data_IF_019825619167
#
_entry.id   IF_019825619167
#
_cell.length_a   1.000
_cell.length_b   1.000
_cell.length_c   1.000
_cell.angle_alpha   90.00
_cell.angle_beta   90.00
_cell.angle_gamma   90.00
#
_symmetry.space_group_name_H-M   'P 1'
#
loop_
_entity.id
_entity.type
_entity.pdbx_description
1 polymer ?
#
# COMPACT_ATOMS: atom_id res chain seq x y z
N UNK A 1 -17.94 9.26 -3.08
CA UNK A 1 -18.92 8.59 -4.04
C UNK A 1 -20.30 8.68 -3.50
N UNK A 2 -21.17 10.27 -3.33
CA UNK A 2 -22.57 9.67 -2.83
C UNK A 2 -23.42 8.78 -3.36
N UNK A 3 -23.63 8.15 -2.24
CA UNK A 3 -24.91 6.97 -2.78
C UNK A 3 -26.40 7.95 -2.98
N UNK A 4 -26.86 7.13 -4.22
CA UNK A 4 -28.14 8.17 -4.60
C UNK A 4 -29.19 7.04 -4.16
N UNK A 5 -30.14 7.51 -2.76
CA UNK A 5 -31.17 6.79 -2.77
C UNK A 5 -32.47 6.93 -3.89
N UNK A 6 -32.41 5.94 -4.25
CA UNK A 6 -34.44 5.76 -5.21
C UNK A 6 -35.23 5.72 -4.15
N UNK A 7 -36.31 6.07 -4.92
CA UNK A 7 -37.73 6.49 -4.18
C UNK A 7 -38.73 5.64 -5.37
N UNK A 8 -40.23 5.18 -4.97
CA UNK A 8 -40.81 4.41 -6.02
C UNK A 8 -41.33 5.98 -6.73
N UNK A 9 -41.23 5.31 -8.10
CA UNK A 9 -41.50 6.26 -8.96
C UNK A 9 -40.89 7.23 -9.81
N UNK A 10 -39.45 7.31 -9.28
CA UNK A 10 -38.25 7.58 -9.94
C UNK A 10 -37.44 6.82 -11.33
N UNK A 11 -37.51 7.64 -11.86
CA UNK A 11 -36.92 6.97 -13.38
C UNK A 11 -35.75 7.12 -13.66
N UNK A 12 -34.97 5.91 -13.86
CA UNK A 12 -33.79 5.81 -13.83
C UNK A 12 -33.02 5.98 -15.54
N UNK A 13 -31.93 7.31 -15.54
CA UNK A 13 -31.56 7.54 -16.76
C UNK A 13 -30.44 7.11 -16.80
N UNK A 14 -29.88 6.78 -18.18
CA UNK A 14 -28.32 6.69 -18.02
C UNK A 14 -27.56 7.37 -17.55
N UNK A 15 -27.46 8.41 -16.58
CA UNK A 15 -26.96 9.11 -16.19
C UNK A 15 -26.81 8.48 -14.70
N UNK A 16 -27.81 8.27 -14.20
CA UNK A 16 -27.85 7.41 -12.68
C UNK A 16 -27.21 6.14 -13.21
N UNK A 17 -27.31 5.24 -14.34
CA UNK A 17 -27.14 3.93 -14.13
C UNK A 17 -25.71 3.87 -14.10
N UNK A 18 -24.77 4.90 -15.18
CA UNK A 18 -23.44 5.12 -15.29
C UNK A 18 -22.68 6.36 -14.05
N UNK A 19 -23.67 6.66 -13.12
CA UNK A 19 -22.84 7.44 -11.97
C UNK A 19 -22.67 6.70 -10.63
N UNK A 20 -23.93 5.44 -10.35
CA UNK A 20 -24.21 4.86 -9.26
C UNK A 20 -24.92 3.71 -9.44
N UNK A 21 -24.71 3.01 -10.36
CA UNK A 21 -24.84 1.39 -10.49
C UNK A 21 -24.02 0.93 -11.82
N UNK A 22 -23.26 1.70 -12.34
CA UNK A 22 -21.76 1.28 -13.23
C UNK A 22 -21.09 0.75 -12.19
N UNK A 23 -20.89 -0.34 -11.92
CA UNK A 23 -19.31 -0.77 -11.58
C UNK A 23 -18.12 -1.15 -12.56
N UNK A 24 -18.40 -0.13 -13.63
CA UNK A 24 -17.31 0.36 -14.73
C UNK A 24 -16.53 0.58 -13.59
N UNK A 25 -15.42 -0.21 -13.26
CA UNK A 25 -14.03 -0.10 -12.64
C UNK A 25 -13.22 1.24 -12.61
N UNK A 26 -14.28 2.10 -11.49
CA UNK A 26 -13.26 3.34 -11.60
C UNK A 26 -11.81 3.43 -12.32
N UNK A 27 -11.38 3.96 -12.29
CA UNK A 27 -9.86 4.13 -13.13
C UNK A 27 -9.64 4.07 -11.54
N UNK A 28 -8.16 3.49 -11.70
CA UNK A 28 -6.66 3.49 -10.68
C UNK A 28 -6.31 4.88 -10.53
N UNK A 29 -6.53 5.69 -9.43
CA UNK A 29 -6.42 6.91 -8.74
C UNK A 29 -5.00 6.74 -8.02
N UNK A 30 -4.14 7.32 -8.57
CA UNK A 30 -2.51 7.67 -7.92
C UNK A 30 -2.86 8.12 -7.01
N UNK A 31 -1.91 7.90 -6.32
CA UNK A 31 -1.37 8.54 -4.50
C UNK A 31 0.23 8.84 -5.06
N UNK A 32 0.60 9.41 -4.01
CA UNK A 32 2.22 10.07 -3.35
C UNK A 32 2.15 9.68 -2.13
N UNK A 33 2.24 8.70 -1.77
CA UNK A 33 2.92 7.85 -0.17
C UNK A 33 4.00 9.19 0.67
N UNK A 34 3.46 9.23 1.56
CA UNK A 34 4.25 9.86 2.65
C UNK A 34 5.47 9.09 3.30
N UNK A 35 6.65 8.93 3.53
CA UNK A 35 7.94 7.98 3.38
C UNK A 35 7.96 8.45 5.24
N UNK A 36 8.69 7.79 5.88
CA UNK A 36 9.30 7.94 7.25
C UNK A 36 10.24 6.74 6.95
N UNK A 37 11.76 7.50 7.59
CA UNK A 37 12.90 6.73 7.28
C UNK A 37 13.46 6.14 6.10
N UNK A 38 12.73 6.65 5.21
CA UNK A 38 12.93 6.43 3.72
C UNK A 38 12.90 8.02 3.08
N UNK A 39 13.95 8.43 2.17
CA UNK A 39 14.19 9.29 1.50
C UNK A 39 14.25 8.86 0.05
N UNK A 40 13.24 9.07 -1.15
CA UNK A 40 13.15 8.74 -2.20
C UNK A 40 14.09 9.10 -3.23
N UNK A 41 14.77 10.53 -3.07
CA UNK A 41 15.42 11.07 -3.93
C UNK A 41 14.88 10.87 -5.27
N UNK A 42 16.26 10.30 -6.34
CA UNK A 42 15.56 9.81 -7.66
C UNK A 42 15.13 8.79 -7.81
N UNK A 43 14.95 8.24 -7.10
CA UNK A 43 13.68 6.99 -6.62
C UNK A 43 12.49 6.50 -7.62
N UNK A 44 11.75 6.05 -7.96
CA UNK A 44 10.58 6.22 -8.50
C UNK A 44 9.57 5.29 -8.05
N UNK A 45 8.22 6.22 -7.32
CA UNK A 45 7.56 5.54 -6.95
C UNK A 45 6.35 5.46 -7.81
N UNK A 46 5.38 4.20 -8.06
CA UNK A 46 4.21 3.77 -8.99
C UNK A 46 3.05 3.23 -7.32
N UNK A 47 2.51 4.30 -6.75
CA UNK A 47 1.44 4.11 -6.49
C UNK A 47 0.02 3.92 -6.41
N UNK A 48 -1.12 3.08 -6.64
CA UNK A 48 -2.25 2.91 -7.41
C UNK A 48 -3.04 2.48 -5.86
N UNK A 49 -4.18 3.05 -6.53
CA UNK A 49 -5.72 2.72 -5.14
C UNK A 49 -6.77 2.64 -5.92
N UNK A 50 -7.77 1.49 -6.00
CA UNK A 50 -9.03 1.93 -6.19
C UNK A 50 -9.86 1.89 -5.14
N UNK A 51 -11.44 2.71 -5.35
CA UNK A 51 -12.41 2.31 -3.94
C UNK A 51 -13.45 2.21 -5.05
N UNK A 52 -14.02 1.06 -3.92
CA UNK A 52 -15.66 0.75 -3.94
C UNK A 52 -16.10 0.49 -2.73
N UNK A 53 -16.81 1.76 -2.83
CA UNK A 53 -17.36 2.03 -1.35
C UNK A 53 -16.38 2.40 -0.21
N UNK A 54 -16.42 1.16 0.54
CA UNK A 54 -15.35 1.08 1.87
C UNK A 54 -14.03 0.54 1.64
N UNK A 55 -14.44 -0.50 0.40
CA UNK A 55 -12.94 -1.12 0.06
C UNK A 55 -12.05 -0.51 -0.62
N UNK A 56 -10.56 -0.34 -0.08
CA UNK A 56 -10.05 -0.19 -0.96
C UNK A 56 -8.94 -1.11 -1.19
N UNK A 57 -8.65 -1.29 -2.29
CA UNK A 57 -7.59 -2.01 -3.15
C UNK A 57 -6.33 -1.39 -3.36
N UNK A 58 -5.33 -1.70 -3.10
CA UNK A 58 -3.89 -1.14 -3.66
C UNK A 58 -2.60 -1.57 -3.93
N UNK A 59 -2.18 -1.17 -4.78
CA UNK A 59 -0.43 -1.46 -4.61
C UNK A 59 0.50 -0.31 -4.83
N UNK A 60 1.69 -0.48 -4.23
CA UNK A 60 3.02 0.27 -4.32
C UNK A 60 3.92 -0.27 -4.63
N UNK A 61 4.72 -0.16 -5.51
CA UNK A 61 6.39 -0.06 -6.07
C UNK A 61 6.63 0.95 -6.02
N UNK A 62 8.08 0.69 -5.29
CA UNK A 62 9.27 1.79 -5.15
C UNK A 62 10.80 1.20 -5.87
N UNK A 63 11.08 1.90 -6.85
CA UNK A 63 12.59 1.25 -7.33
C UNK A 63 13.55 2.59 -6.82
N UNK A 64 14.14 2.25 -5.92
CA UNK A 64 15.39 2.78 -6.12
C UNK A 64 16.45 3.61 -6.76
N UNK A 65 16.99 4.93 -6.76
CA UNK A 65 17.77 5.39 -7.29
C UNK A 65 19.02 5.40 -6.88
N UNK A 66 19.75 5.84 -7.26
CA UNK A 66 21.44 6.44 -6.51
C UNK A 66 21.21 7.64 -5.56
N UNK A 67 20.41 7.85 -4.85
CA UNK A 67 20.00 9.21 -4.42
C UNK A 67 18.95 8.29 -3.31
N UNK A 68 18.01 7.35 -3.06
CA UNK A 68 17.63 6.89 -2.59
C UNK A 68 17.99 6.44 -1.38
N UNK A 69 17.34 6.69 0.00
CA UNK A 69 18.04 5.95 1.27
C UNK A 69 17.25 6.00 2.50
N UNK A 70 18.12 4.47 3.26
CA UNK A 70 16.94 4.05 4.59
C UNK A 70 17.84 4.33 5.23
N UNK A 71 17.10 5.14 6.34
CA UNK A 71 17.62 5.75 7.89
C UNK A 71 17.02 4.83 9.34
N UNK A 72 16.19 3.56 8.87
CA UNK A 72 15.52 3.29 9.88
C UNK A 72 14.42 2.44 9.39
N UNK A 73 13.76 1.75 10.17
CA UNK A 73 12.05 1.00 10.08
C UNK A 73 11.37 1.96 8.81
N UNK A 74 11.00 1.25 7.51
CA UNK A 74 10.77 2.06 6.62
C UNK A 74 9.20 2.52 6.88
N UNK A 75 8.39 3.29 6.74
CA UNK A 75 6.95 3.14 6.61
C UNK A 75 6.40 4.33 5.61
N UNK A 76 5.15 4.08 5.28
CA UNK A 76 4.63 4.94 3.96
C UNK A 76 2.95 4.78 4.74
N UNK A 77 2.53 5.90 4.07
CA UNK A 77 0.95 6.41 4.34
C UNK A 77 -0.09 5.62 3.46
N UNK A 78 -0.93 5.43 3.60
CA UNK A 78 -1.72 4.58 2.81
C UNK A 78 -2.67 5.79 2.16
N UNK A 79 -3.34 5.52 0.75
CA UNK A 79 -3.87 6.56 0.39
C UNK A 79 -5.86 6.81 0.55
N UNK A 80 -5.63 5.99 1.51
CA UNK A 80 -7.40 6.78 2.45
C UNK A 80 -7.07 6.03 4.10
N UNK A 81 -7.64 6.58 4.69
CA UNK A 81 -7.08 6.64 6.56
C UNK A 81 -8.00 4.94 6.34
N UNK A 82 -7.90 4.32 7.22
CA UNK A 82 -8.41 2.87 7.18
C UNK A 82 -9.47 2.56 8.93
N UNK A 83 -10.77 1.67 8.77
CA UNK A 83 -11.50 2.16 9.36
C UNK A 83 -10.66 1.63 11.00
N UNK A 84 -11.21 2.43 12.11
CA UNK A 84 -10.76 1.46 13.50
C UNK A 84 -11.53 0.20 13.65
N UNK A 85 -10.05 -0.05 14.63
CA UNK A 85 -10.56 -1.74 15.19
C UNK A 85 -10.11 -2.55 14.29
N UNK A 86 -9.98 -2.42 13.06
CA UNK A 86 -9.17 -3.39 12.22
C UNK A 86 -8.13 -3.42 11.83
N UNK A 87 -7.22 -4.21 12.78
CA UNK A 87 -5.58 -3.82 12.41
C UNK A 87 -4.99 -4.61 11.41
N UNK A 88 -4.43 -3.99 10.59
CA UNK A 88 -4.05 -5.02 9.04
C UNK A 88 -2.54 -5.55 9.30
N UNK A 89 -2.42 -6.54 10.11
CA UNK A 89 -1.72 -7.35 10.18
C UNK A 89 -1.17 -8.03 9.15
N UNK A 90 -1.61 -7.63 7.87
CA UNK A 90 -0.95 -8.57 6.70
C UNK A 90 -0.95 -8.32 5.11
N UNK A 91 -1.05 -7.15 5.03
CA UNK A 91 0.15 -6.96 3.68
C UNK A 91 1.08 -7.47 3.34
N UNK A 92 0.70 -8.28 2.37
CA UNK A 92 1.83 -8.71 1.73
C UNK A 92 2.91 -8.27 0.59
N UNK A 93 4.04 -7.99 0.83
CA UNK A 93 5.12 -7.39 -0.05
C UNK A 93 5.80 -8.29 -0.43
N UNK A 94 7.30 -7.77 -1.36
CA UNK A 94 8.21 -8.15 -1.47
C UNK A 94 9.41 -7.00 -1.27
N UNK A 95 10.85 -7.47 -1.11
CA UNK A 95 12.18 -6.33 -1.47
C UNK A 95 12.70 -7.33 -2.28
N UNK A 96 13.03 -6.75 -3.28
CA UNK A 96 14.14 -7.40 -4.20
C UNK A 96 15.44 -6.68 -4.35
N UNK A 97 16.48 -7.12 -3.88
CA UNK A 97 17.87 -7.36 -4.40
C UNK A 97 17.95 -6.31 -5.58
N UNK A 98 18.83 -5.70 -6.13
CA UNK A 98 19.37 -5.56 -7.54
C UNK A 98 19.69 -6.54 -7.77
N UNK A 99 20.71 -7.01 -6.90
CA UNK A 99 21.33 -8.82 -7.20
C UNK A 99 20.60 -9.78 -7.97
N UNK A 100 19.30 -9.53 -7.44
CA UNK A 100 18.56 -10.58 -7.79
C UNK A 100 17.79 -11.58 -6.20
N UNK A 101 18.08 -11.28 -5.20
CA UNK A 101 17.61 -11.66 -3.97
C UNK A 101 16.16 -11.34 -3.97
N UNK A 102 14.99 -12.02 -3.23
CA UNK A 102 13.78 -12.19 -2.78
C UNK A 102 13.45 -11.96 -1.03
N UNK A 103 12.88 -11.18 -0.91
CA UNK A 103 12.72 -10.86 0.58
C UNK A 103 11.27 -11.18 0.39
N UNK A 104 10.73 -11.85 1.61
CA UNK A 104 9.02 -11.66 1.85
C UNK A 104 9.24 -11.05 2.91
N UNK A 105 8.18 -9.59 2.91
CA UNK A 105 7.88 -8.86 3.81
C UNK A 105 6.22 -8.70 3.74
N UNK A 106 6.09 -8.37 4.76
CA UNK A 106 4.81 -7.81 5.17
C UNK A 106 4.34 -6.60 5.78
N UNK A 107 3.52 -5.76 5.63
CA UNK A 107 3.17 -4.50 6.43
C UNK A 107 2.40 -4.50 7.40
N UNK A 108 2.59 -3.97 8.47
CA UNK A 108 2.33 -3.99 9.61
C UNK A 108 1.09 -2.57 10.21
N UNK A 109 0.15 -2.74 10.45
CA UNK A 109 -0.53 -1.39 10.63
C UNK A 109 -0.01 -0.69 12.11
N UNK A 110 0.73 0.88 11.91
CA UNK A 110 0.96 1.07 13.05
C UNK A 110 -0.17 2.31 13.17
N UNK A 111 -1.09 2.79 12.15
CA UNK A 111 -2.00 3.81 12.58
C UNK A 111 -3.23 3.23 11.94
N UNK A 112 -3.91 4.23 12.03
CA UNK A 112 -5.09 3.73 10.50
C UNK A 112 -4.39 4.43 9.42
N UNK A 113 -3.71 5.05 9.17
CA UNK A 113 -2.88 6.18 8.36
C UNK A 113 -1.56 5.74 7.54
N UNK A 114 -1.01 4.85 8.42
CA UNK A 114 0.35 4.42 8.43
C UNK A 114 0.76 2.62 8.38
N UNK A 115 1.31 2.51 7.48
CA UNK A 115 1.87 0.91 7.54
C UNK A 115 3.54 1.02 7.85
N UNK A 116 4.14 0.22 8.79
CA UNK A 116 5.33 -0.41 8.67
C UNK A 116 5.62 -1.54 7.69
N UNK A 117 7.10 -1.06 6.94
CA UNK A 117 7.55 -2.36 6.16
C UNK A 117 8.82 -3.36 7.51
N UNK A 118 7.99 -5.17 6.98
CA UNK A 118 8.97 -5.51 7.93
C UNK A 118 9.05 -6.74 7.02
N UNK A 119 10.29 -6.97 7.24
CA UNK A 119 10.81 -8.56 6.46
C UNK A 119 10.39 -9.80 7.23
N UNK A 120 9.76 -10.63 6.69
CA UNK A 120 10.40 -12.12 7.23
C UNK A 120 11.16 -12.90 7.36
N UNK A 121 11.83 -13.44 8.17
CA UNK A 121 12.87 -14.15 8.39
C UNK A 121 12.55 -15.39 9.61
N UNK A 122 12.99 -16.28 9.12
CA UNK A 122 13.71 -17.71 9.84
C UNK A 122 14.41 -17.53 11.20
N UNK A 123 14.25 -18.10 12.24
CA UNK A 123 15.29 -17.66 13.37
C UNK A 123 15.01 -18.87 14.26
N UNK A 124 15.30 -19.79 14.06
CA UNK A 124 15.49 -21.30 15.28
C UNK A 124 14.25 -21.90 14.93
N UNK A 125 14.11 -22.31 13.49
CA UNK A 125 12.59 -23.08 13.07
C UNK A 125 11.35 -22.37 12.88
N UNK A 126 11.35 -20.93 13.77
CA UNK A 126 10.46 -20.40 13.56
C UNK A 126 10.44 -19.39 12.46
N UNK A 127 9.46 -18.49 11.91
CA UNK A 127 8.86 -17.71 11.11
C UNK A 127 8.88 -16.40 11.72
N UNK A 128 9.64 -15.23 11.86
CA UNK A 128 9.96 -13.96 13.04
C UNK A 128 9.61 -12.82 11.90
N UNK A 129 9.19 -11.78 12.19
CA UNK A 129 9.18 -10.18 11.48
C UNK A 129 9.84 -9.66 12.25
N UNK A 130 11.11 -9.05 11.42
CA UNK A 130 12.28 -8.28 11.99
C UNK A 130 11.70 -7.05 10.78
N UNK A 131 12.16 -5.78 11.54
CA UNK A 131 12.10 -4.18 11.13
C UNK A 131 13.04 -4.07 10.45
N UNK A 132 12.58 -3.33 9.61
CA UNK A 132 13.70 -2.90 8.18
C UNK A 132 14.29 -2.23 9.10
N UNK A 133 15.68 -1.89 8.51
CA UNK A 133 17.17 -1.04 8.78
C UNK A 133 17.65 -0.26 7.41
N UNK A 134 18.24 0.45 7.83
CA UNK A 134 20.09 0.72 6.60
C UNK A 134 20.27 -0.42 5.97
N UNK A 135 20.33 -1.65 6.69
CA UNK A 135 20.84 -2.83 6.79
C UNK A 135 20.42 -4.38 6.47
N UNK A 136 18.97 -3.96 6.88
CA UNK A 136 17.91 -5.13 6.63
C UNK A 136 16.71 -5.09 5.58
N UNK A 137 16.13 -5.94 4.75
CA UNK A 137 16.97 -7.32 4.62
C UNK A 137 18.49 -7.49 4.16
N UNK A 138 18.71 -6.69 3.69
CA UNK A 138 19.83 -6.31 2.65
C UNK A 138 21.03 -4.72 2.74
N UNK A 139 21.94 -4.57 2.54
CA UNK A 139 21.75 -2.84 2.08
C UNK A 139 21.61 -2.45 0.66
N UNK A 140 20.23 -1.36 1.11
CA UNK A 140 20.21 -1.04 0.21
C UNK A 140 20.91 -0.12 -0.76
N UNK A 141 20.75 -0.33 -2.36
CA UNK A 141 21.42 0.16 -3.20
C UNK A 141 20.65 1.08 -4.44
N UNK A 142 21.18 0.54 -5.64
CA UNK A 142 20.71 1.73 -6.82
C UNK A 142 19.38 0.49 -7.22
N UNK A 143 18.58 0.66 -7.46
CA UNK A 143 17.74 -0.39 -8.24
C UNK A 143 16.98 -1.44 -7.16
N UNK A 144 17.46 -1.45 -6.59
CA UNK A 144 16.78 -2.40 -5.43
C UNK A 144 14.93 -1.87 -5.00
N UNK A 145 14.24 -2.61 -5.08
CA UNK A 145 13.02 -2.44 -5.15
C UNK A 145 11.71 -2.69 -3.95
N UNK A 146 11.07 -2.36 -3.84
CA UNK A 146 9.66 -2.40 -2.77
C UNK A 146 8.52 -2.45 -2.99
N UNK A 147 7.52 -3.63 -3.33
CA UNK A 147 6.35 -3.84 -3.99
C UNK A 147 5.51 -4.37 -2.47
N UNK A 148 4.31 -3.50 -2.64
CA UNK A 148 3.80 -4.11 -1.53
C UNK A 148 1.95 -4.10 -2.28
N UNK A 149 1.30 -5.01 -1.89
CA UNK A 149 -0.36 -4.77 -2.51
C UNK A 149 -1.37 -5.26 -1.30
N UNK A 150 -2.33 -4.63 -1.39
CA UNK A 150 -3.41 -5.41 -0.06
C UNK A 150 -4.78 -4.69 -1.12
N UNK A 151 -5.72 -4.75 0.42
CA UNK A 151 -7.05 -4.25 0.23
C UNK A 151 -7.62 -4.13 1.82
N UNK A 152 -8.19 -3.31 2.08
CA UNK A 152 -8.71 -2.72 3.85
C UNK A 152 -9.88 -2.30 3.49
N UNK A 153 -10.56 -1.63 4.93
CA UNK A 153 -11.82 -1.25 4.86
C UNK A 153 -11.80 0.29 5.05
N UNK A 154 -11.80 1.52 4.05
CA UNK A 154 -11.65 2.71 4.86
C UNK A 154 -12.51 3.28 5.79
N UNK A 155 -12.20 4.35 6.75
CA UNK A 155 -13.14 5.31 7.56
C UNK A 155 -14.14 5.76 6.10
N UNK A 156 -15.37 5.72 6.91
CA UNK A 156 -16.34 6.36 5.94
C UNK A 156 -16.11 7.46 5.29
#
# INVERSE_FOLDING_TARGET
MTQKTFVSGDVLTASDVNTYLSHEGGAWTSWSPTWTNLSVGNGTVSALYYRAGRLIVWKLKLTFGSTTSVSGAIRFSLPVAASTGIEFDNTFGTFVDATGSRHFSIAQSISTTVLQANMVNSVGGYVVQVVTSSTEPFTWTTSDQIFYSGAYESLA
#
